data_IF_674252006971
#
_entry.id   IF_674252006971
#
_cell.length_a   1.000
_cell.length_b   1.000
_cell.length_c   1.000
_cell.angle_alpha   90.00
_cell.angle_beta   90.00
_cell.angle_gamma   90.00
#
_symmetry.space_group_name_H-M   'P 1'
#
loop_
_entity.id
_entity.type
_entity.pdbx_description
1 polymer ?
#
# COMPACT_ATOMS: atom_id res chain seq x y z
N UNK A 1 6.46 -16.45 7.98
CA UNK A 1 5.45 -15.49 7.90
C UNK A 1 4.53 -15.64 9.59
N UNK A 2 4.20 -16.20 9.66
CA UNK A 2 2.79 -16.43 10.27
C UNK A 2 3.34 -16.67 11.89
N UNK A 3 3.91 -17.49 11.99
CA UNK A 3 4.50 -17.22 13.69
C UNK A 3 5.31 -16.43 14.04
N UNK A 4 6.18 -15.34 12.89
CA UNK A 4 6.79 -14.11 13.38
C UNK A 4 6.24 -12.92 13.71
N UNK A 5 5.25 -13.18 12.99
CA UNK A 5 3.63 -12.19 13.13
C UNK A 5 3.25 -12.19 14.18
N UNK A 6 2.86 -13.80 14.58
CA UNK A 6 2.10 -14.23 15.71
C UNK A 6 3.30 -13.84 17.35
N UNK A 7 4.51 -14.17 16.96
CA UNK A 7 5.17 -13.75 17.83
C UNK A 7 5.40 -11.99 17.84
N UNK A 8 5.61 -11.43 16.92
CA UNK A 8 5.75 -9.90 17.22
C UNK A 8 4.18 -9.23 17.92
N UNK A 9 3.10 -9.75 17.40
CA UNK A 9 1.29 -8.93 17.71
C UNK A 9 1.67 -9.27 19.60
N UNK A 10 2.27 -10.57 20.00
CA UNK A 10 2.08 -11.06 21.11
C UNK A 10 3.07 -10.19 22.18
N UNK A 11 4.09 -9.97 21.99
CA UNK A 11 5.23 -8.95 22.14
C UNK A 11 4.70 -6.95 22.54
N UNK A 12 4.08 -6.45 21.37
CA UNK A 12 4.25 -5.18 20.92
C UNK A 12 3.41 -4.88 21.93
N UNK A 13 1.45 -5.90 22.36
CA UNK A 13 0.41 -5.31 23.23
C UNK A 13 -0.83 -5.04 22.07
N UNK A 14 -1.67 -4.96 22.48
CA UNK A 14 -2.87 -4.85 21.62
C UNK A 14 -3.02 -3.01 21.25
N UNK A 15 -2.54 -2.08 21.74
CA UNK A 15 -2.41 -0.96 21.36
C UNK A 15 -1.81 -0.60 19.93
N UNK A 16 -0.42 -1.59 20.12
CA UNK A 16 0.34 -1.08 18.78
C UNK A 16 -0.72 -2.04 17.58
N UNK A 17 -0.58 -1.56 16.13
CA UNK A 17 -0.53 -2.17 14.65
C UNK A 17 0.88 -2.84 14.46
N UNK A 18 0.82 -3.74 13.81
CA UNK A 18 1.50 -4.37 12.92
C UNK A 18 1.28 -4.88 11.13
N UNK A 19 1.48 -3.48 10.65
CA UNK A 19 1.22 -3.83 9.27
C UNK A 19 2.07 -4.74 8.22
N UNK A 20 1.49 -5.88 7.18
CA UNK A 20 2.18 -6.31 6.26
C UNK A 20 2.43 -5.75 5.37
N UNK A 21 3.33 -5.32 4.76
CA UNK A 21 3.72 -4.57 3.30
C UNK A 21 3.72 -6.14 2.97
N UNK A 22 3.23 -6.42 1.25
CA UNK A 22 3.64 -7.00 0.25
C UNK A 22 4.44 -6.41 -0.50
N UNK A 23 5.83 -7.14 -1.40
CA UNK A 23 6.31 -6.42 -2.23
C UNK A 23 6.32 -6.76 -3.02
N UNK A 24 6.18 -5.73 -4.85
CA UNK A 24 5.81 -5.96 -5.49
C UNK A 24 6.81 -6.25 -6.22
N UNK A 25 8.01 -7.67 -5.80
CA UNK A 25 9.02 -7.80 -6.94
C UNK A 25 8.67 -8.89 -7.20
N UNK A 26 9.20 -9.54 -8.41
CA UNK A 26 9.40 -11.05 -8.71
C UNK A 26 9.84 -12.23 -7.90
N UNK A 27 11.36 -11.64 -7.10
CA UNK A 27 12.07 -12.55 -6.34
C UNK A 27 11.35 -12.26 -4.83
N UNK A 28 10.21 -11.71 -4.44
CA UNK A 28 9.45 -11.70 -2.83
C UNK A 28 8.50 -12.38 -2.93
N UNK A 29 8.71 -13.58 -1.77
CA UNK A 29 7.79 -14.62 -1.81
C UNK A 29 6.39 -13.98 -1.26
N UNK A 30 6.09 -12.86 -0.80
CA UNK A 30 4.85 -12.30 -0.43
C UNK A 30 4.91 -10.90 -1.20
N UNK A 31 4.35 -11.22 -2.50
CA UNK A 31 4.69 -9.98 -3.74
C UNK A 31 3.34 -9.88 -3.91
N UNK A 32 2.12 -10.14 -3.70
CA UNK A 32 0.87 -9.70 -3.83
C UNK A 32 0.10 -9.72 -2.94
N UNK A 33 -0.77 -8.86 -2.94
CA UNK A 33 -1.95 -8.39 -1.65
C UNK A 33 -2.45 -9.46 -1.56
N UNK A 34 -3.16 -10.52 -2.46
CA UNK A 34 -4.17 -11.83 -1.82
C UNK A 34 -3.11 -12.77 -0.80
N UNK A 35 -2.02 -12.91 -1.22
CA UNK A 35 -0.95 -14.08 -0.68
C UNK A 35 -1.00 -13.05 1.07
N UNK A 36 -0.73 -11.76 1.17
CA UNK A 36 -0.33 -11.06 2.31
C UNK A 36 -1.50 -10.99 3.15
N UNK A 37 -2.34 -11.08 2.48
CA UNK A 37 -4.30 -11.03 3.05
C UNK A 37 -4.01 -12.18 3.36
N UNK A 38 -3.59 -13.44 3.34
CA UNK A 38 -4.00 -14.97 3.40
C UNK A 38 -3.03 -15.17 4.53
N UNK A 39 -1.61 -14.70 4.64
CA UNK A 39 -0.89 -14.88 5.64
C UNK A 39 -1.77 -13.79 7.21
N UNK A 40 -2.04 -12.50 6.62
CA UNK A 40 -2.61 -12.05 8.12
C UNK A 40 -3.95 -12.63 8.54
N UNK A 41 -4.68 -13.43 7.90
CA UNK A 41 -5.88 -14.53 8.03
C UNK A 41 -5.17 -15.49 9.23
N UNK A 42 -4.19 -16.23 8.74
CA UNK A 42 -3.64 -17.55 9.26
C UNK A 42 -2.77 -16.68 10.54
N UNK A 43 -2.48 -15.60 10.64
CA UNK A 43 -1.87 -14.87 11.88
C UNK A 43 -3.14 -15.11 12.81
N UNK A 44 -4.25 -14.37 12.69
CA UNK A 44 -5.59 -14.31 13.66
C UNK A 44 -5.46 -13.39 14.85
N UNK A 45 -4.91 -12.31 14.51
CA UNK A 45 -4.70 -11.65 15.40
C UNK A 45 -5.16 -10.52 15.28
N UNK A 46 -5.81 -9.14 16.34
CA UNK A 46 -6.56 -7.86 16.18
C UNK A 46 -5.92 -7.01 15.42
N UNK A 47 -4.29 -6.96 16.11
CA UNK A 47 -3.50 -6.31 15.39
C UNK A 47 -2.73 -6.30 14.42
N UNK A 48 -3.00 -7.39 14.01
CA UNK A 48 -2.17 -7.63 12.35
C UNK A 48 -2.62 -7.68 11.14
N UNK A 49 -2.31 -6.56 10.26
CA UNK A 49 -3.05 -6.46 9.17
C UNK A 49 -2.50 -6.06 8.07
N UNK A 50 -2.71 -5.93 6.57
CA UNK A 50 -1.69 -5.32 5.50
C UNK A 50 -1.57 -3.50 5.22
N UNK A 51 -0.83 -3.24 4.50
CA UNK A 51 -0.60 -1.99 4.33
C UNK A 51 -0.67 -2.40 2.45
N UNK A 52 -1.63 -1.74 2.17
CA UNK A 52 -1.60 -1.29 0.58
C UNK A 52 -0.95 -0.26 -0.30
N UNK A 53 0.28 -0.59 -0.91
CA UNK A 53 0.63 -0.09 -1.34
C UNK A 53 0.64 0.13 -3.10
N UNK A 54 -0.05 1.11 -3.76
CA UNK A 54 -0.38 1.34 -4.83
C UNK A 54 0.70 0.40 -5.99
N UNK A 55 2.23 1.48 -5.99
CA UNK A 55 3.33 0.84 -6.72
C UNK A 55 3.09 -1.02 -6.74
N UNK A 56 3.15 -1.44 -5.42
CA UNK A 56 3.43 -2.57 -5.31
C UNK A 56 2.06 -3.66 -5.73
N UNK A 57 0.67 -2.91 -5.44
CA UNK A 57 -0.27 -3.63 -6.27
C UNK A 57 -0.27 -3.86 -7.73
N UNK A 58 0.16 -2.53 -8.06
CA UNK A 58 -0.18 -2.79 -10.05
C UNK A 58 1.09 -3.57 -10.65
N UNK A 59 2.78 -4.02 -9.88
CA UNK A 59 3.64 -4.38 -10.58
C UNK A 59 3.69 -5.93 -10.47
N UNK A 60 3.04 -6.56 -9.41
CA UNK A 60 2.92 -7.77 -9.80
C UNK A 60 1.17 -7.77 -9.54
N UNK A 61 0.83 -7.22 -10.79
CA UNK A 61 -1.04 -7.69 -10.71
C UNK A 61 -1.88 -8.10 -9.86
N UNK A 62 -1.98 -7.42 -8.59
CA UNK A 62 -2.69 -7.86 -7.23
C UNK A 62 -4.10 -8.15 -7.97
N UNK A 63 -4.93 -9.00 -7.43
CA UNK A 63 -6.49 -8.80 -8.32
C UNK A 63 -7.23 -7.73 -7.25
N UNK A 64 -8.18 -6.95 -7.97
CA UNK A 64 -9.61 -5.91 -7.04
C UNK A 64 -10.25 -6.74 -6.50
N UNK A 65 -10.61 -7.95 -7.06
CA UNK A 65 -11.28 -8.72 -6.46
C UNK A 65 -10.57 -9.37 -4.95
N UNK A 66 -9.57 -9.66 -5.27
CA UNK A 66 -8.88 -10.10 -3.69
C UNK A 66 -9.14 -9.19 -2.36
N UNK A 67 -8.30 -8.25 -2.68
CA UNK A 67 -9.24 -6.98 -2.36
C UNK A 67 -10.62 -6.26 -1.88
N UNK A 68 -11.53 -6.54 -2.99
CA UNK A 68 -12.70 -6.25 -2.36
C UNK A 68 -13.24 -7.41 -1.28
N UNK A 69 -12.93 -8.73 -1.38
CA UNK A 69 -13.47 -9.65 -0.28
C UNK A 69 -12.13 -9.55 1.06
N UNK A 70 -11.18 -8.85 1.09
CA UNK A 70 -10.77 -8.65 2.79
C UNK A 70 -11.62 -7.66 3.30
N UNK A 71 -11.38 -7.93 4.57
CA UNK A 71 -11.71 -7.10 5.59
C UNK A 71 -11.32 -5.71 5.67
N UNK A 72 -11.88 -4.45 5.55
CA UNK A 72 -11.63 -3.26 5.56
C UNK A 72 -10.90 -2.86 6.92
N UNK A 73 -11.20 -3.33 7.89
CA UNK A 73 -10.81 -3.29 9.58
C UNK A 73 -9.14 -3.93 9.70
N UNK A 74 -9.10 -4.57 8.28
CA UNK A 74 -7.44 -5.15 8.38
C UNK A 74 -6.57 -4.60 7.77
N UNK A 75 -7.17 -3.75 6.81
CA UNK A 75 -6.24 -2.71 6.04
C UNK A 75 -5.93 -1.37 7.11
N UNK A 76 -4.47 -1.39 7.39
CA UNK A 76 -3.99 -0.67 8.43
C UNK A 76 -3.51 0.80 7.76
N UNK A 77 -2.77 0.69 6.29
CA UNK A 77 -2.37 1.85 5.81
C UNK A 77 -2.56 2.11 4.36
N UNK A 78 -2.69 2.93 3.62
CA UNK A 78 -2.97 2.44 2.02
C UNK A 78 -1.75 3.84 1.97
N UNK A 79 -0.60 3.08 0.95
CA UNK A 79 0.53 3.90 0.70
C UNK A 79 -0.06 3.91 -1.01
N UNK A 80 0.36 5.42 -1.01
CA UNK A 80 0.07 6.48 -2.52
C UNK A 80 1.51 7.14 -3.20
N UNK A 81 1.49 5.93 -3.92
CA UNK A 81 2.48 6.31 -4.95
C UNK A 81 1.71 6.03 -6.83
N UNK A 82 2.63 6.19 -7.72
CA UNK A 82 2.50 5.52 -9.22
C UNK A 82 3.64 4.65 -9.88
N UNK A 83 3.28 4.50 -10.98
CA UNK A 83 4.63 4.41 -11.74
C UNK A 83 4.91 4.53 -13.09
N UNK A 84 6.23 4.23 -13.61
CA UNK A 84 6.16 5.14 -14.76
C UNK A 84 5.52 3.16 -16.13
N UNK A 85 4.96 3.47 -16.78
CA UNK A 85 4.65 2.82 -17.83
C UNK A 85 5.64 1.61 -18.77
N UNK A 86 5.49 0.87 -18.15
CA UNK A 86 7.03 -0.01 -17.74
C UNK A 86 6.49 -1.12 -17.83
N UNK A 87 7.47 -2.75 -18.44
CA UNK A 87 6.53 -4.10 -18.19
C UNK A 87 6.87 -4.19 -16.81
N UNK A 88 5.42 -4.84 -16.44
CA UNK A 88 5.21 -5.30 -15.52
C UNK A 88 5.91 -6.28 -14.82
N UNK A 89 6.69 -5.92 -13.25
CA UNK A 89 7.74 -6.73 -12.80
C UNK A 89 9.30 -6.27 -12.47
N UNK A 90 9.54 -5.10 -13.53
CA UNK A 90 10.32 -4.85 -14.32
C UNK A 90 10.23 -3.39 -13.34
N UNK A 91 9.56 -2.54 -13.10
CA UNK A 91 9.98 -1.47 -12.14
C UNK A 91 10.45 -1.47 -10.84
N UNK A 92 12.20 -1.07 -10.61
CA UNK A 92 12.39 -0.59 -9.37
C UNK A 92 11.22 0.83 -8.67
N UNK A 93 11.71 1.13 -7.74
CA UNK A 93 11.34 1.97 -6.63
C UNK A 93 11.85 3.58 -7.05
N UNK A 94 12.72 3.28 -8.14
CA UNK A 94 13.34 4.23 -8.45
C UNK A 94 12.40 4.80 -9.55
N UNK A 95 11.06 4.08 -9.68
CA UNK A 95 10.49 4.47 -11.27
C UNK A 95 9.41 4.76 -10.72
N UNK A 96 9.02 5.12 -9.00
CA UNK A 96 8.24 5.48 -8.69
C UNK A 96 7.51 7.11 -9.08
N UNK A 97 6.74 7.45 -8.76
CA UNK A 97 5.78 8.99 -9.51
C UNK A 97 4.81 9.12 -8.66
N UNK A 98 4.60 10.45 -8.63
CA UNK A 98 3.54 11.09 -7.86
C UNK A 98 2.23 10.73 -7.80
N UNK A 99 1.50 10.34 -6.93
CA UNK A 99 -0.30 9.53 -7.35
C UNK A 99 -0.76 10.37 -8.53
N UNK A 100 -1.46 9.55 -9.31
CA UNK A 100 -1.92 10.15 -11.13
C UNK A 100 -1.06 10.51 -11.48
N UNK A 101 0.02 10.34 -11.99
CA UNK A 101 1.52 10.58 -12.97
C UNK A 101 1.79 9.41 -13.51
N UNK A 102 1.44 8.61 -13.31
CA UNK A 102 1.12 7.26 -13.65
C UNK A 102 0.59 6.66 -14.48
N UNK A 103 0.38 5.11 -14.55
CA UNK A 103 -0.34 4.05 -14.83
C UNK A 103 -1.16 3.33 -14.29
N UNK A 104 -1.06 3.55 -12.29
CA UNK A 104 -1.69 2.80 -11.89
C UNK A 104 -3.19 3.22 -11.77
N UNK A 105 -3.54 1.47 -11.49
CA UNK A 105 -5.54 1.65 -11.56
C UNK A 105 -5.71 2.35 -9.92
N UNK A 106 -5.24 3.99 -9.97
CA UNK A 106 -6.45 4.56 -8.73
C UNK A 106 -7.85 4.57 -8.65
N UNK A 107 -8.82 4.26 -9.45
CA UNK A 107 -10.08 4.32 -9.14
C UNK A 107 -10.43 3.55 -8.71
N UNK A 108 -9.78 1.98 -9.41
CA UNK A 108 -10.18 0.43 -9.00
C UNK A 108 -9.61 0.25 -7.41
N UNK A 109 -8.45 0.63 -7.34
CA UNK A 109 -8.25 0.34 -5.40
C UNK A 109 -9.00 1.66 -4.82
N UNK A 110 -8.89 2.47 -5.12
CA UNK A 110 -9.52 3.28 -3.93
C UNK A 110 -11.07 2.94 -4.00
N UNK A 111 -11.84 2.24 -4.89
CA UNK A 111 -13.62 2.15 -4.90
C UNK A 111 -13.32 0.91 -4.46
N UNK A 112 -12.46 -0.37 -4.54
CA UNK A 112 -12.29 -1.06 -3.69
C UNK A 112 -12.43 -0.94 -2.44
N UNK A 113 -11.48 -0.11 -1.72
CA UNK A 113 -10.91 0.54 -0.52
C UNK A 113 -12.33 0.85 0.23
N UNK A 114 -13.21 1.67 -0.61
CA UNK A 114 -14.58 2.43 -0.35
C UNK A 114 -15.08 1.32 -0.05
N UNK A 115 -15.59 -0.11 -0.87
CA UNK A 115 -16.63 -1.00 -0.68
C UNK A 115 -16.07 -1.42 0.83
N UNK A 116 -14.85 -2.07 0.86
CA UNK A 116 -15.06 -2.37 2.64
C UNK A 116 -14.91 -2.09 3.69
N UNK A 117 -14.80 -0.42 3.18
CA UNK A 117 -15.12 0.05 4.52
C UNK A 117 -13.72 0.42 5.18
N UNK A 118 -12.83 0.65 4.21
CA UNK A 118 -11.34 1.03 4.82
C UNK A 118 -11.49 2.56 5.60
N UNK A 119 -10.93 2.62 6.47
CA UNK A 119 -10.85 3.86 7.85
C UNK A 119 -9.18 4.23 8.27
N UNK A 120 -7.83 3.24 7.96
CA UNK A 120 -6.84 3.69 7.77
C UNK A 120 -5.95 4.82 7.71
N UNK A 121 -5.04 4.91 7.71
CA UNK A 121 -3.98 5.64 7.36
C UNK A 121 -3.85 5.89 5.80
N UNK A 122 -3.45 6.92 4.98
CA UNK A 122 -3.21 7.00 3.53
C UNK A 122 -1.91 8.14 3.85
N UNK A 123 -0.79 7.94 3.21
CA UNK A 123 0.37 8.31 3.24
C UNK A 123 0.90 8.02 1.85
N UNK A 124 1.86 8.85 1.52
CA UNK A 124 2.80 8.68 0.50
C UNK A 124 3.89 8.17 0.58
N UNK A 125 4.70 7.36 -0.19
CA UNK A 125 5.70 6.60 -0.34
C UNK A 125 6.32 6.92 -1.50
N UNK A 126 7.88 7.82 -1.79
CA UNK A 126 8.24 7.67 -2.68
C UNK A 126 10.02 7.26 -2.67
N UNK A 127 10.49 7.10 -3.56
CA UNK A 127 11.71 7.12 -3.90
C UNK A 127 12.31 6.87 -5.08
N UNK A 128 12.17 7.89 -5.63
CA UNK A 128 12.32 8.66 -6.97
C UNK A 128 13.49 9.47 -6.66
N UNK A 129 15.00 9.06 -7.22
CA UNK A 129 15.75 10.11 -7.16
C UNK A 129 16.16 11.02 -7.26
N UNK A 130 15.45 11.57 -8.11
CA UNK A 130 15.00 13.25 -8.55
C UNK A 130 14.31 14.02 -7.72
N UNK A 131 13.18 13.55 -6.55
CA UNK A 131 12.43 14.06 -5.80
C UNK A 131 13.58 14.18 -4.64
N UNK A 132 14.97 13.54 -4.34
CA UNK A 132 15.73 13.61 -3.52
C UNK A 132 16.51 15.00 -3.79
N UNK A 133 16.25 15.50 -4.95
CA UNK A 133 17.48 17.40 -5.38
C UNK A 133 16.24 17.96 -4.83
N UNK A 134 14.71 18.46 -4.68
CA UNK A 134 14.17 18.84 -4.16
C UNK A 134 14.50 19.15 -2.53
N UNK A 135 14.48 20.44 -2.66
CA UNK A 135 14.62 20.82 -1.00
C UNK A 135 13.24 19.79 0.33
N UNK A 136 13.05 19.29 1.34
CA UNK A 136 12.43 18.94 2.28
C UNK A 136 11.56 19.83 2.66
N UNK A 137 11.46 20.98 2.67
CA UNK A 137 10.01 21.62 2.68
C UNK A 137 9.03 21.65 1.42
N UNK A 138 9.95 21.35 0.02
CA UNK A 138 9.21 21.60 -1.08
C UNK A 138 8.14 20.09 -1.45
N UNK A 139 9.34 18.98 -0.71
CA UNK A 139 8.68 17.72 -0.78
C UNK A 139 7.85 17.08 0.06
N UNK A 140 7.60 17.66 1.20
CA UNK A 140 6.31 17.60 2.24
C UNK A 140 5.21 18.85 1.89
N UNK A 141 5.51 19.65 1.25
CA UNK A 141 4.36 20.67 0.80
C UNK A 141 3.79 20.19 -0.86
N UNK A 142 4.77 18.92 -1.52
CA UNK A 142 3.89 18.77 -2.83
C UNK A 142 3.10 17.41 -2.41
N UNK A 143 3.59 16.41 -1.62
CA UNK A 143 3.60 15.42 -0.92
C UNK A 143 2.18 15.82 0.06
N UNK A 144 1.98 16.89 1.02
CA UNK A 144 0.59 17.01 1.36
C UNK A 144 -0.13 17.72 0.34
N UNK A 145 0.40 18.07 -0.72
CA UNK A 145 -1.04 18.76 -1.99
C UNK A 145 -1.71 17.58 -2.15
N UNK A 146 -0.88 16.47 -3.15
CA UNK A 146 -1.18 15.57 -3.92
C UNK A 146 -2.27 14.24 -3.17
N UNK A 147 -1.49 14.13 -1.80
CA UNK A 147 -2.38 13.52 -0.77
C UNK A 147 -3.78 14.01 -0.18
N UNK A 148 -3.83 15.23 -0.04
CA UNK A 148 -4.99 15.58 0.33
C UNK A 148 -6.04 15.84 -1.52
N UNK A 149 -5.88 15.98 -2.57
CA UNK A 149 -6.12 15.94 -3.58
C UNK A 149 -6.59 14.98 -4.14
N UNK A 150 -6.13 13.44 -3.87
CA UNK A 150 -6.04 12.59 -3.81
C UNK A 150 -7.38 11.84 -2.98
N UNK A 151 -7.20 12.02 -1.62
CA UNK A 151 -8.54 11.85 -0.82
C UNK A 151 -9.71 12.87 -0.98
N UNK A 152 -9.70 14.08 -1.27
CA UNK A 152 -10.77 14.49 -2.03
C UNK A 152 -11.28 14.16 -3.19
N UNK A 153 -10.79 13.36 -3.90
CA UNK A 153 -10.84 13.12 -5.29
C UNK A 153 -11.53 11.69 -5.00
N UNK A 154 -11.10 10.43 -4.21
CA UNK A 154 -11.53 9.30 -3.78
C UNK A 154 -12.45 8.67 -3.27
N UNK A 155 -12.20 9.91 -1.84
CA UNK A 155 -12.92 9.41 -1.14
C UNK A 155 -13.55 10.13 0.11
N UNK A 156 -13.84 11.87 -0.65
CA UNK A 156 -14.53 12.66 -0.14
C UNK A 156 -15.76 12.75 -0.70
#
# INVERSE_FOLDING_TARGET
AVERLRYLSDRVGKDMKISLEFCGAPNCSINQFGTAYDVVKAVDRENVGVTVDTFHFHEMCSKLEDLRAADGKKIFAYHLNDCEDLPLGSCGDDKRLWPEEGVVDHAGIASALKEIGFDGVCTIEEFRPEYYEMSHEENVKKAAEVTRSFVQKYFG
#
